data_IF_481201676241
#
_entry.id   IF_481201676241
#
_cell.length_a   1.000
_cell.length_b   1.000
_cell.length_c   1.000
_cell.angle_alpha   90.00
_cell.angle_beta   90.00
_cell.angle_gamma   90.00
#
_symmetry.space_group_name_H-M   'P 1'
#
loop_
_entity.id
_entity.type
_entity.pdbx_description
1 polymer ?
#
# COMPACT_ATOMS: atom_id res chain seq x y z
N UNK A 1 21.72 -30.41 2.64
CA UNK A 1 22.01 -30.83 4.11
C UNK A 1 23.89 -30.63 4.47
N UNK A 2 24.56 -31.27 3.90
CA UNK A 2 25.60 -31.61 4.51
C UNK A 2 26.62 -30.18 4.27
N UNK A 3 26.14 -29.15 3.53
CA UNK A 3 26.65 -28.34 2.93
C UNK A 3 26.79 -26.73 4.24
N UNK A 4 25.25 -27.24 4.14
CA UNK A 4 24.05 -26.02 5.39
C UNK A 4 25.00 -26.25 6.90
N UNK A 5 25.31 -27.66 6.81
CA UNK A 5 25.56 -28.17 7.95
C UNK A 5 27.06 -27.40 8.53
N UNK A 6 27.36 -27.34 7.64
CA UNK A 6 28.87 -26.46 7.62
C UNK A 6 29.31 -25.40 7.78
N UNK A 7 28.16 -24.45 7.20
CA UNK A 7 27.81 -23.18 6.85
C UNK A 7 27.75 -22.86 8.46
N UNK A 8 26.62 -23.64 9.30
CA UNK A 8 26.12 -23.43 10.47
C UNK A 8 27.72 -23.57 11.30
N UNK A 9 28.33 -24.35 11.62
CA UNK A 9 29.47 -25.33 12.33
C UNK A 9 30.32 -24.70 11.89
N UNK A 10 30.53 -23.62 11.21
CA UNK A 10 31.79 -23.14 11.15
C UNK A 10 31.75 -21.60 11.27
N UNK A 11 30.27 -21.06 12.00
CA UNK A 11 30.14 -20.12 12.31
C UNK A 11 29.98 -18.97 10.80
N UNK A 12 30.15 -19.45 9.49
CA UNK A 12 29.93 -19.07 8.34
C UNK A 12 28.27 -18.03 7.77
N UNK A 13 27.96 -18.78 8.39
CA UNK A 13 26.20 -18.57 8.39
C UNK A 13 25.86 -17.24 9.26
N UNK A 14 25.65 -16.01 8.83
CA UNK A 14 24.81 -15.51 10.07
C UNK A 14 23.82 -15.04 9.95
N UNK A 15 22.89 -14.72 8.93
CA UNK A 15 21.30 -14.49 8.83
C UNK A 15 20.72 -15.42 7.81
N UNK A 16 19.51 -15.96 7.58
CA UNK A 16 18.59 -16.31 6.55
C UNK A 16 17.38 -15.07 6.85
N UNK A 17 17.15 -14.56 5.71
CA UNK A 17 15.77 -13.59 5.71
C UNK A 17 14.91 -14.20 4.26
N UNK A 18 13.95 -14.64 4.93
CA UNK A 18 13.00 -14.62 4.08
C UNK A 18 12.15 -13.40 3.55
N UNK A 19 11.85 -13.53 1.89
CA UNK A 19 11.30 -12.51 1.31
C UNK A 19 10.07 -12.98 0.77
N UNK A 20 9.22 -12.36 0.60
CA UNK A 20 7.74 -11.94 -0.14
C UNK A 20 7.78 -12.63 -1.43
N UNK A 21 6.68 -14.03 -1.91
CA UNK A 21 6.77 -14.18 -3.32
C UNK A 21 6.36 -12.96 -4.34
N UNK A 22 7.25 -13.07 -5.17
CA UNK A 22 7.49 -12.01 -6.07
C UNK A 22 8.71 -11.19 -5.98
N UNK A 23 9.43 -11.31 -5.19
CA UNK A 23 10.64 -10.15 -4.76
C UNK A 23 11.52 -10.37 -5.94
N UNK A 24 11.91 -11.78 -6.26
CA UNK A 24 12.70 -11.78 -7.43
C UNK A 24 12.39 -12.82 -8.53
N UNK A 25 12.51 -13.33 -9.42
CA UNK A 25 12.23 -14.29 -10.52
C UNK A 25 12.96 -15.97 -9.98
N UNK A 26 12.25 -17.09 -9.70
CA UNK A 26 11.39 -16.73 -10.24
C UNK A 26 9.81 -16.48 -9.10
N UNK A 27 8.71 -15.71 -9.67
CA UNK A 27 7.87 -14.80 -8.68
C UNK A 27 7.17 -15.59 -8.33
N UNK A 28 7.07 -16.70 -8.28
CA UNK A 28 5.84 -17.35 -7.62
C UNK A 28 6.23 -18.83 -6.50
N UNK A 29 7.40 -18.48 -6.25
CA UNK A 29 8.33 -18.71 -4.82
C UNK A 29 8.67 -17.45 -3.70
N UNK A 30 8.69 -17.78 -2.58
CA UNK A 30 9.69 -17.11 -1.26
C UNK A 30 10.71 -17.31 -1.63
N UNK A 31 11.53 -16.50 -1.63
CA UNK A 31 12.88 -16.23 -1.83
C UNK A 31 14.07 -16.13 -0.52
N UNK A 32 14.96 -16.72 -0.37
CA UNK A 32 15.53 -16.50 1.19
C UNK A 32 16.88 -15.91 0.88
N UNK A 33 17.59 -14.60 1.57
CA UNK A 33 18.73 -13.83 1.15
C UNK A 33 19.53 -14.71 2.56
N UNK A 34 20.34 -15.09 1.80
CA UNK A 34 21.73 -15.40 3.15
C UNK A 34 22.67 -15.02 3.20
N UNK A 35 22.78 -14.43 4.87
CA UNK A 35 24.28 -13.27 4.99
C UNK A 35 25.11 -14.03 5.40
N UNK A 36 26.12 -14.30 4.54
CA UNK A 36 27.21 -15.61 4.85
C UNK A 36 28.66 -14.04 5.25
N UNK A 37 29.29 -14.74 6.26
CA UNK A 37 30.61 -13.68 6.89
C UNK A 37 31.71 -14.75 7.25
N UNK A 38 32.82 -14.84 6.51
CA UNK A 38 34.20 -15.72 6.74
C UNK A 38 34.69 -15.25 7.90
N UNK A 39 34.75 -16.60 8.63
CA UNK A 39 34.89 -17.07 10.04
C UNK A 39 36.35 -16.43 9.81
N UNK A 40 37.33 -15.45 10.80
CA UNK A 40 38.47 -15.06 10.93
C UNK A 40 38.82 -16.31 11.80
N UNK A 41 40.39 -16.42 12.28
CA UNK A 41 40.91 -17.29 13.07
C UNK A 41 40.98 -16.21 14.41
N UNK A 42 40.87 -17.15 15.15
CA UNK A 42 40.59 -15.95 16.47
C UNK A 42 39.39 -15.27 16.57
N UNK A 43 38.27 -14.93 16.16
CA UNK A 43 37.46 -13.87 16.01
C UNK A 43 36.22 -14.77 17.57
N UNK A 44 35.49 -14.10 17.64
CA UNK A 44 34.03 -13.91 18.62
C UNK A 44 33.47 -15.82 17.77
N UNK A 45 33.26 -16.27 18.92
CA UNK A 45 32.58 -17.38 18.33
C UNK A 45 31.21 -16.81 18.27
N UNK A 46 30.25 -17.42 17.22
CA UNK A 46 29.27 -17.19 16.76
C UNK A 46 28.07 -18.73 17.42
N UNK A 47 27.49 -18.00 18.09
CA UNK A 47 26.77 -18.93 18.81
C UNK A 47 25.26 -19.03 18.36
N UNK A 48 24.82 -18.14 17.63
CA UNK A 48 23.41 -18.25 17.04
C UNK A 48 23.92 -17.65 15.64
N UNK A 49 22.11 -17.81 14.70
CA UNK A 49 21.77 -17.68 13.72
C UNK A 49 20.97 -16.57 13.59
N UNK A 50 20.73 -15.18 12.81
CA UNK A 50 19.81 -14.98 12.78
C UNK A 50 18.42 -15.15 11.83
N UNK A 51 17.28 -15.09 11.88
CA UNK A 51 16.12 -15.51 11.02
C UNK A 51 15.39 -14.37 11.27
N UNK A 52 14.80 -13.65 9.75
CA UNK A 52 13.95 -12.94 9.97
C UNK A 52 12.97 -13.18 8.77
N UNK A 53 11.70 -13.53 8.47
CA UNK A 53 10.13 -13.25 8.04
C UNK A 53 10.22 -11.38 7.89
N UNK A 54 10.84 -11.16 6.41
CA UNK A 54 10.19 -9.91 5.54
C UNK A 54 9.06 -10.38 5.07
N UNK A 55 8.37 -11.54 4.43
CA UNK A 55 7.38 -11.69 3.59
C UNK A 55 6.01 -11.00 4.45
N UNK A 56 5.75 -10.79 5.46
CA UNK A 56 4.92 -10.33 6.61
C UNK A 56 4.88 -8.59 6.48
N UNK A 57 6.00 -8.26 5.60
CA UNK A 57 6.09 -6.62 5.14
C UNK A 57 4.93 -6.40 4.17
N UNK A 58 4.57 -7.13 3.47
CA UNK A 58 2.99 -6.78 2.65
C UNK A 58 2.22 -6.29 3.38
N UNK A 59 2.16 -4.68 3.12
CA UNK A 59 1.30 -3.75 3.89
C UNK A 59 1.96 -2.92 5.15
N UNK A 60 2.15 -2.15 4.94
CA UNK A 60 2.64 -0.80 5.68
C UNK A 60 2.68 -0.98 6.74
N UNK A 61 4.08 -0.66 7.15
CA UNK A 61 4.60 -0.14 9.41
C UNK A 61 3.83 1.13 9.35
N UNK A 62 2.11 1.24 9.40
CA UNK A 62 1.44 2.56 9.40
C UNK A 62 -0.10 2.40 9.82
N UNK A 63 -0.14 1.33 10.53
CA UNK A 63 -1.30 0.74 11.47
C UNK A 63 -0.54 -0.67 12.10
N UNK A 64 -0.90 -0.54 13.31
CA UNK A 64 -0.74 -1.84 14.01
C UNK A 64 -1.47 -3.03 13.69
N UNK A 65 -0.27 -4.17 13.87
CA UNK A 65 -0.84 -5.49 13.95
C UNK A 65 -1.53 -6.54 13.13
N UNK A 66 -0.76 -7.11 11.76
CA UNK A 66 -1.02 -8.15 11.59
C UNK A 66 -1.63 -8.91 11.02
N UNK A 67 -0.51 -10.11 10.14
CA UNK A 67 -0.70 -10.60 9.26
C UNK A 67 0.26 -12.18 8.39
N UNK A 68 0.38 -12.96 8.77
CA UNK A 68 0.49 -14.14 8.25
C UNK A 68 -0.05 -15.16 8.64
N UNK A 69 -0.42 -16.56 8.33
CA UNK A 69 -0.91 -16.57 7.05
C UNK A 69 -1.56 -18.42 7.28
N UNK A 70 -2.82 -18.56 6.48
CA UNK A 70 -3.31 -19.59 6.09
C UNK A 70 -4.00 -19.83 4.94
N UNK A 71 -3.25 -20.55 4.06
CA UNK A 71 -3.61 -21.37 2.71
C UNK A 71 -4.63 -22.06 3.04
N UNK A 72 -5.73 -21.74 1.94
CA UNK A 72 -6.10 -23.15 1.11
C UNK A 72 -6.56 -22.70 0.30
N UNK A 73 -6.74 -23.46 -0.70
CA UNK A 73 -6.85 -23.61 -2.47
C UNK A 73 -8.53 -23.14 -2.97
N UNK A 74 -8.47 -21.83 -3.20
CA UNK A 74 -9.18 -21.59 -4.74
C UNK A 74 -8.74 -21.26 -5.61
N UNK A 75 -8.45 -22.54 -7.06
CA UNK A 75 -7.75 -21.70 -7.99
C UNK A 75 -9.37 -20.59 -8.91
N UNK A 76 -9.03 -20.02 -9.28
CA UNK A 76 -9.32 -19.85 -10.84
C UNK A 76 -8.98 -18.11 -10.79
N UNK A 77 -8.58 -17.79 -12.01
CA UNK A 77 -7.77 -16.58 -12.99
C UNK A 77 -7.55 -15.04 -12.22
N UNK A 78 -6.22 -15.47 -13.03
CA UNK A 78 -5.45 -13.33 -12.78
C UNK A 78 -5.42 -12.59 -11.36
N UNK A 79 -4.11 -13.36 -10.59
CA UNK A 79 -3.66 -12.29 -9.95
C UNK A 79 -2.76 -11.18 -9.69
N UNK A 80 -3.87 -9.87 -9.82
CA UNK A 80 -2.95 -8.98 -9.76
C UNK A 80 -1.83 -8.54 -8.79
N UNK A 81 -0.36 -8.29 -9.08
CA UNK A 81 0.81 -8.27 -8.72
C UNK A 81 0.23 -7.07 -7.43
N UNK A 82 -0.28 -7.28 -6.66
CA UNK A 82 0.52 -6.53 -4.93
C UNK A 82 1.83 -5.86 -5.23
N UNK A 83 2.17 -4.46 -5.39
CA UNK A 83 3.60 -4.01 -5.71
C UNK A 83 4.11 -4.19 -4.14
N UNK A 84 5.57 -4.97 -4.12
CA UNK A 84 5.89 -5.26 -2.94
C UNK A 84 6.66 -3.75 -2.31
N UNK A 85 6.21 -3.51 -1.00
CA UNK A 85 6.48 -2.33 -0.58
C UNK A 85 8.19 -2.82 -0.08
N UNK A 86 9.33 -2.10 -0.88
CA UNK A 86 10.55 -2.97 -0.74
C UNK A 86 11.31 -1.53 0.22
N UNK A 87 10.65 -0.36 0.72
CA UNK A 87 10.91 0.22 1.48
C UNK A 87 11.09 -0.39 2.99
N UNK A 88 9.53 -0.99 3.25
CA UNK A 88 9.56 -1.62 4.50
C UNK A 88 9.97 -2.73 4.71
N UNK A 89 10.21 -3.59 3.55
CA UNK A 89 10.86 -4.96 3.82
C UNK A 89 12.46 -4.65 3.77
N UNK A 90 13.50 -3.66 3.73
CA UNK A 90 14.10 -3.81 3.64
C UNK A 90 14.61 -2.42 5.13
N UNK A 91 13.91 -1.74 5.57
CA UNK A 91 13.31 -1.23 6.64
C UNK A 91 13.51 -2.54 8.05
N UNK A 92 12.46 -3.13 7.90
CA UNK A 92 12.66 -4.17 8.68
C UNK A 92 13.68 -5.68 8.73
N UNK A 93 14.54 -5.76 7.48
CA UNK A 93 15.60 -6.25 7.64
C UNK A 93 16.81 -6.06 8.19
N UNK A 94 17.03 -4.72 7.79
CA UNK A 94 18.02 -3.69 8.52
C UNK A 94 17.95 -3.51 9.69
N UNK A 95 16.62 -3.21 10.39
CA UNK A 95 16.51 -3.11 12.11
C UNK A 95 16.73 -4.41 12.34
N UNK A 96 16.46 -5.80 12.22
CA UNK A 96 16.72 -6.45 13.11
C UNK A 96 18.48 -7.05 12.19
N UNK A 97 19.14 -6.76 11.47
CA UNK A 97 20.53 -7.02 11.59
C UNK A 97 21.37 -6.28 12.16
N UNK A 98 20.72 -4.88 12.64
CA UNK A 98 21.36 -4.04 13.17
C UNK A 98 21.89 -4.48 14.52
N UNK A 99 20.08 -4.70 14.75
CA UNK A 99 19.97 -4.83 16.36
C UNK A 99 20.85 -6.52 16.80
N UNK A 100 20.68 -7.52 15.74
CA UNK A 100 21.11 -8.60 16.21
C UNK A 100 22.89 -8.63 15.96
N UNK A 101 23.54 -7.76 15.20
CA UNK A 101 25.07 -7.67 15.31
C UNK A 101 25.49 -6.68 16.60
N UNK A 102 24.63 -5.78 16.76
CA UNK A 102 25.05 -4.66 18.09
C UNK A 102 24.91 -5.83 18.87
N UNK A 103 24.14 -6.92 19.62
CA UNK A 103 24.49 -8.05 20.73
C UNK A 103 23.77 -8.77 20.23
N UNK A 104 25.05 -9.74 19.48
CA UNK A 104 24.12 -11.13 19.67
C UNK A 104 23.46 -11.91 20.74
N UNK A 105 24.33 -11.59 21.92
CA UNK A 105 24.13 -13.10 22.84
C UNK A 105 22.27 -12.44 23.26
N UNK A 106 22.26 -11.08 23.44
CA UNK A 106 20.87 -10.42 24.38
C UNK A 106 20.04 -10.43 23.20
N UNK A 107 19.76 -10.68 21.97
CA UNK A 107 19.44 -10.52 20.72
C UNK A 107 17.85 -11.63 21.45
N UNK A 108 17.02 -11.52 21.39
CA UNK A 108 15.49 -12.08 21.70
C UNK A 108 14.69 -12.16 21.06
N UNK A 109 14.63 -11.06 19.62
CA UNK A 109 14.12 -10.73 18.13
C UNK A 109 12.61 -10.37 18.54
N UNK A 110 11.62 -10.34 17.47
CA UNK A 110 10.65 -10.13 18.00
C UNK A 110 9.47 -11.38 17.26
N UNK A 111 8.38 -11.55 17.79
CA UNK A 111 7.72 -12.69 17.18
C UNK A 111 7.20 -12.54 16.30
N UNK A 112 7.16 -13.58 14.99
CA UNK A 112 6.67 -13.63 14.02
C UNK A 112 7.20 -12.99 13.10
N UNK A 113 8.29 -11.91 13.44
CA UNK A 113 8.92 -11.50 12.75
C UNK A 113 10.77 -11.59 12.40
N UNK A 114 11.03 -11.68 13.65
CA UNK A 114 12.86 -12.19 13.59
C UNK A 114 13.02 -13.01 14.95
N UNK A 115 14.04 -13.87 15.02
CA UNK A 115 14.90 -14.95 16.15
C UNK A 115 16.32 -15.01 15.57
N UNK A 116 16.64 -15.00 17.04
CA UNK A 116 17.86 -15.26 16.75
C UNK A 116 17.84 -16.86 17.08
N UNK A 117 18.66 -17.89 16.48
CA UNK A 117 18.42 -19.55 16.96
C UNK A 117 19.73 -19.86 17.49
N UNK A 118 19.98 -21.02 18.37
CA UNK A 118 21.66 -21.09 18.62
C UNK A 118 21.74 -22.27 17.61
N UNK A 119 23.01 -22.04 17.78
CA UNK A 119 23.43 -23.08 16.31
C UNK A 119 23.30 -24.56 16.90
N UNK A 120 23.18 -25.16 18.45
CA UNK A 120 23.26 -26.13 19.01
C UNK A 120 21.83 -26.53 18.47
N UNK A 121 20.58 -25.93 18.66
CA UNK A 121 18.89 -26.19 18.14
C UNK A 121 19.29 -26.07 16.41
N UNK A 122 20.05 -25.22 15.80
CA UNK A 122 20.04 -25.92 13.99
C UNK A 122 20.97 -27.18 14.20
N UNK A 123 21.56 -27.49 14.26
CA UNK A 123 22.28 -28.60 13.92
C UNK A 123 21.40 -30.02 14.80
N UNK A 124 19.88 -30.16 14.68
CA UNK A 124 19.00 -31.17 14.58
C UNK A 124 19.27 -32.25 13.80
N UNK A 125 18.60 -33.26 13.67
CA UNK A 125 18.61 -34.35 12.65
C UNK A 125 18.24 -33.67 11.11
N UNK A 126 17.90 -32.35 10.86
CA UNK A 126 17.25 -32.01 9.38
C UNK A 126 18.03 -30.70 9.15
N UNK A 127 18.34 -29.93 10.04
CA UNK A 127 19.39 -28.65 9.63
C UNK A 127 18.16 -28.31 8.82
N UNK A 128 16.92 -27.74 9.34
CA UNK A 128 15.87 -26.64 8.91
C UNK A 128 16.71 -25.03 9.13
N UNK A 129 16.95 -24.14 7.48
CA UNK A 129 17.42 -23.05 7.74
C UNK A 129 16.26 -22.02 7.24
N UNK A 130 14.93 -22.76 7.38
CA UNK A 130 14.16 -22.12 6.58
C UNK A 130 13.42 -20.47 7.87
N UNK A 131 13.03 -20.05 7.41
CA UNK A 131 13.12 -18.53 8.63
C UNK A 131 11.71 -18.72 9.14
N UNK A 132 10.43 -18.94 8.32
CA UNK A 132 9.54 -19.32 8.80
C UNK A 132 9.24 -20.21 9.84
N UNK A 133 9.79 -21.47 9.95
CA UNK A 133 10.02 -21.93 10.67
C UNK A 133 10.48 -21.80 11.92
N UNK A 134 11.17 -21.49 12.15
CA UNK A 134 12.06 -20.24 13.65
C UNK A 134 11.40 -19.30 13.63
N UNK A 135 10.56 -18.71 12.85
CA UNK A 135 10.21 -17.08 13.16
C UNK A 135 8.72 -17.60 13.73
N UNK A 136 7.85 -18.93 13.12
CA UNK A 136 6.71 -19.26 13.47
C UNK A 136 6.08 -19.75 14.95
N UNK A 137 7.52 -20.17 15.30
CA UNK A 137 7.92 -20.80 16.61
C UNK A 137 7.65 -19.43 18.11
N UNK A 138 8.24 -18.44 17.78
CA UNK A 138 8.40 -17.20 18.47
C UNK A 138 6.55 -17.31 18.33
N UNK A 139 5.63 -17.08 17.68
CA UNK A 139 4.31 -16.83 17.95
C UNK A 139 4.06 -17.13 19.57
N UNK A 140 4.09 -18.19 19.40
CA UNK A 140 3.90 -19.06 20.77
C UNK A 140 4.43 -18.19 22.33
N UNK A 141 5.16 -17.79 22.14
CA UNK A 141 5.83 -16.89 23.01
C UNK A 141 4.88 -15.47 23.56
N UNK A 142 4.05 -14.86 22.24
CA UNK A 142 3.50 -13.49 22.84
C UNK A 142 2.56 -14.16 23.72
N UNK A 143 2.40 -13.06 24.41
CA UNK A 143 1.49 -12.80 26.15
C UNK A 143 0.16 -13.16 25.79
N UNK A 144 -0.78 -14.31 25.77
CA UNK A 144 -1.75 -14.44 26.09
C UNK A 144 -2.97 -13.50 26.47
N UNK A 145 -2.61 -12.65 27.12
CA UNK A 145 -3.32 -11.93 27.70
C UNK A 145 -3.02 -10.38 26.90
N UNK A 146 -1.96 -10.22 25.87
CA UNK A 146 -1.68 -8.87 25.28
C UNK A 146 -2.56 -9.67 23.55
N UNK A 147 -2.62 -10.88 23.22
CA UNK A 147 -3.48 -11.23 22.44
C UNK A 147 -4.82 -11.39 22.30
N UNK A 148 -4.91 -11.45 23.28
CA UNK A 148 -6.24 -11.55 23.60
C UNK A 148 -6.99 -9.89 23.74
N UNK A 149 -6.12 -9.02 24.45
CA UNK A 149 -6.52 -7.53 24.36
C UNK A 149 -6.60 -7.41 23.13
N UNK A 150 -5.76 -7.24 21.90
CA UNK A 150 -5.15 -7.18 20.65
C UNK A 150 -6.42 -7.62 19.56
N UNK A 151 -6.93 -8.73 19.81
CA UNK A 151 -8.52 -9.92 19.21
C UNK A 151 -9.66 -8.74 19.64
N UNK A 152 -9.84 -8.60 20.90
CA UNK A 152 -11.13 -7.78 21.25
C UNK A 152 -11.12 -6.64 20.63
N UNK A 153 -9.63 -5.71 20.87
CA UNK A 153 -9.59 -4.04 20.04
C UNK A 153 -10.09 -4.30 18.49
N UNK A 154 -9.49 -5.38 17.69
CA UNK A 154 -9.56 -5.34 16.83
C UNK A 154 -11.14 -5.46 16.32
N UNK A 155 -11.70 -6.56 17.19
CA UNK A 155 -12.98 -7.33 17.11
C UNK A 155 -14.41 -5.96 16.92
N UNK A 156 -13.71 -5.02 18.26
CA UNK A 156 -14.63 -3.82 19.04
C UNK A 156 -14.23 -3.09 17.36
N UNK A 157 -13.32 -3.01 16.44
CA UNK A 157 -13.30 -2.01 15.84
C UNK A 157 -14.05 -2.41 14.34
N UNK A 158 -13.84 -3.68 14.37
CA UNK A 158 -14.44 -4.34 13.10
C UNK A 158 -16.29 -4.12 13.28
N UNK A 159 -16.64 -4.60 14.57
CA UNK A 159 -18.34 -4.15 15.18
C UNK A 159 -18.43 -2.41 14.41
N UNK A 160 -17.56 -1.75 14.79
CA UNK A 160 -18.09 -0.52 14.59
C UNK A 160 -18.10 -0.21 12.90
N UNK A 161 -16.82 -0.57 12.17
CA UNK A 161 -16.92 -0.73 10.59
C UNK A 161 -18.31 -1.14 9.96
N UNK A 162 -18.34 -2.32 10.65
CA UNK A 162 -19.75 -3.42 10.02
C UNK A 162 -20.88 -2.17 10.44
N UNK A 163 -20.88 -1.57 11.45
CA UNK A 163 -21.77 -0.46 11.74
C UNK A 163 -22.32 0.71 10.94
N UNK A 164 -21.05 1.37 10.61
CA UNK A 164 -20.66 2.67 9.41
C UNK A 164 -20.94 1.79 8.22
N UNK A 165 -20.61 1.03 7.65
CA UNK A 165 -20.97 -0.08 6.81
C UNK A 165 -22.25 0.04 6.21
N UNK A 166 -23.20 -0.25 7.49
CA UNK A 166 -24.87 -0.58 7.21
C UNK A 166 -25.55 0.78 7.13
N UNK A 167 -25.31 1.95 7.86
CA UNK A 167 -25.29 3.37 7.71
C UNK A 167 -25.21 3.83 6.25
N UNK A 168 -23.88 3.64 6.13
CA UNK A 168 -23.69 4.02 4.37
C UNK A 168 -24.50 3.54 3.62
N UNK A 169 -24.67 2.22 3.54
CA UNK A 169 -25.90 1.44 2.87
C UNK A 169 -27.30 2.01 2.54
N UNK A 170 -27.76 2.14 4.27
CA UNK A 170 -29.08 2.79 4.50
C UNK A 170 -29.10 4.36 3.55
N UNK A 171 -28.45 5.19 3.59
CA UNK A 171 -28.88 6.72 3.49
C UNK A 171 -28.52 7.30 2.03
N UNK A 172 -29.02 5.65 0.70
CA UNK A 172 -29.13 5.56 -0.12
C UNK A 172 -30.77 5.20 -1.32
N UNK A 173 -31.25 6.38 -0.60
CA UNK A 173 -32.20 6.40 -1.31
C UNK A 173 -32.10 6.88 -2.81
N UNK A 174 -32.18 5.70 -3.40
CA UNK A 174 -32.28 5.56 -5.42
C UNK A 174 -33.85 5.18 -5.32
N UNK A 175 -34.09 6.51 -6.78
CA UNK A 175 -35.22 5.74 -7.65
C UNK A 175 -34.62 5.35 -8.72
N UNK A 176 -35.64 5.01 -9.44
CA UNK A 176 -35.42 4.59 -11.09
C UNK A 176 -35.66 5.77 -12.04
N UNK A 177 -35.06 5.98 -13.38
CA UNK A 177 -35.19 6.65 -14.01
C UNK A 177 -36.31 6.94 -14.85
N UNK A 178 -37.13 5.81 -14.87
CA UNK A 178 -38.39 6.00 -15.31
C UNK A 178 -38.06 4.25 -16.15
N UNK A 179 -38.60 4.11 -17.23
CA UNK A 179 -38.87 2.92 -17.91
C UNK A 179 -37.61 2.52 -18.89
N UNK A 180 -36.97 3.88 -19.26
CA UNK A 180 -35.37 3.69 -20.13
C UNK A 180 -34.39 4.79 -19.23
N UNK A 181 -33.83 4.17 -19.58
CA UNK A 181 -32.30 4.79 -19.14
C UNK A 181 -31.92 6.51 -19.62
N UNK A 182 -31.48 7.27 -19.09
CA UNK A 182 -31.67 8.89 -19.28
C UNK A 182 -30.15 8.46 -20.58
N UNK A 183 -30.70 9.56 -21.83
CA UNK A 183 -29.77 9.49 -22.52
C UNK A 183 -29.17 11.12 -22.36
N UNK A 184 -27.47 11.56 -22.03
CA UNK A 184 -27.00 12.68 -21.89
C UNK A 184 -26.33 13.40 -23.13
N UNK A 185 -26.80 14.97 -23.51
CA UNK A 185 -25.61 15.42 -24.41
C UNK A 185 -24.14 15.53 -23.57
N UNK A 186 -23.32 14.88 -23.53
CA UNK A 186 -21.67 15.09 -23.57
C UNK A 186 -20.80 15.73 -24.45
N UNK A 187 -19.75 16.38 -23.65
CA UNK A 187 -18.69 17.19 -23.88
C UNK A 187 -17.57 16.43 -23.85
N UNK A 188 -16.20 17.01 -24.33
CA UNK A 188 -14.99 16.07 -24.07
C UNK A 188 -14.21 16.81 -22.83
N UNK A 189 -13.77 16.38 -21.84
CA UNK A 189 -12.78 16.65 -20.90
C UNK A 189 -11.78 18.08 -21.96
N UNK A 190 -11.14 17.73 -23.13
CA UNK A 190 -10.27 18.67 -24.05
C UNK A 190 -11.47 20.11 -24.33
N UNK A 191 -12.91 19.58 -24.35
CA UNK A 191 -14.02 20.81 -24.99
C UNK A 191 -14.04 21.97 -23.65
N UNK A 192 -14.00 20.79 -22.54
CA UNK A 192 -14.37 21.68 -20.97
C UNK A 192 -13.30 22.35 -20.83
N UNK A 193 -12.08 21.77 -20.83
CA UNK A 193 -10.80 22.69 -20.99
C UNK A 193 -10.59 23.83 -21.44
N UNK A 194 -11.59 23.61 -22.89
CA UNK A 194 -10.98 24.72 -23.82
C UNK A 194 -11.79 25.96 -23.31
N UNK A 195 -13.16 25.52 -22.90
CA UNK A 195 -14.26 26.74 -22.40
C UNK A 195 -13.56 27.07 -20.97
N UNK A 196 -12.84 26.79 -20.23
CA UNK A 196 -12.12 27.29 -19.09
C UNK A 196 -12.73 26.65 -17.99
N UNK A 197 -13.93 25.67 -18.38
CA UNK A 197 -14.71 25.18 -16.86
C UNK A 197 -14.16 23.94 -16.20
N UNK A 198 -12.51 23.63 -16.62
CA UNK A 198 -11.51 22.82 -15.91
C UNK A 198 -10.19 23.10 -16.12
N UNK A 199 -9.23 22.75 -15.46
CA UNK A 199 -7.60 23.12 -15.99
C UNK A 199 -7.42 21.64 -15.63
N UNK A 200 -6.69 20.84 -17.50
CA UNK A 200 -6.05 19.97 -17.33
C UNK A 200 -4.65 20.02 -16.74
N UNK A 201 -3.90 18.94 -15.51
CA UNK A 201 -2.23 19.19 -15.07
C UNK A 201 -2.21 17.59 -15.17
N UNK A 202 -1.09 17.62 -15.06
CA UNK A 202 0.08 16.03 -15.58
C UNK A 202 1.51 16.17 -15.17
N UNK A 203 2.25 15.51 -15.02
CA UNK A 203 3.57 15.09 -14.92
C UNK A 203 4.18 15.18 -15.88
N UNK A 204 4.43 15.97 -16.48
CA UNK A 204 5.56 16.09 -17.75
C UNK A 204 6.88 15.29 -17.28
N UNK A 205 6.98 13.99 -18.00
CA UNK A 205 8.49 13.34 -18.36
C UNK A 205 9.53 14.62 -18.75
N UNK A 206 10.62 14.43 -18.17
CA UNK A 206 11.89 15.49 -18.48
C UNK A 206 12.42 15.39 -20.23
N UNK A 207 12.19 14.07 -20.68
CA UNK A 207 12.34 13.79 -22.23
C UNK A 207 12.02 13.82 -22.92
N UNK A 208 10.58 15.05 -22.25
CA UNK A 208 9.92 15.71 -24.09
C UNK A 208 10.64 17.65 -23.90
N UNK A 209 10.87 17.91 -22.80
CA UNK A 209 11.40 19.08 -22.69
C UNK A 209 13.01 19.34 -23.43
N UNK A 210 13.94 17.90 -23.28
CA UNK A 210 15.44 17.95 -24.34
C UNK A 210 15.09 17.92 -25.52
N UNK A 211 13.79 17.74 -26.27
CA UNK A 211 13.28 17.55 -27.50
C UNK A 211 13.10 18.86 -28.32
N UNK A 212 12.38 19.94 -27.33
CA UNK A 212 11.54 20.99 -27.25
C UNK A 212 12.69 22.24 -27.74
N UNK A 213 13.80 21.94 -26.93
CA UNK A 213 15.48 22.45 -26.35
C UNK A 213 16.37 22.18 -27.76
N UNK A 214 16.06 21.47 -28.67
CA UNK A 214 17.33 20.75 -29.93
C UNK A 214 16.45 21.41 -31.01
N UNK A 215 15.39 21.81 -31.32
CA UNK A 215 14.70 22.32 -32.59
C UNK A 215 14.40 23.82 -32.71
N UNK A 216 15.75 24.64 -32.32
CA UNK A 216 15.70 25.85 -33.11
C UNK A 216 17.29 26.19 -33.28
N UNK A 217 17.57 26.43 -34.92
CA UNK A 217 18.37 28.03 -34.95
C UNK A 217 20.08 27.28 -35.03
N UNK A 218 20.74 27.08 -36.23
CA UNK A 218 21.92 27.25 -36.30
C UNK A 218 22.14 28.66 -35.85
N UNK A 219 23.57 29.29 -35.73
CA UNK A 219 24.25 30.03 -36.16
C UNK A 219 24.50 31.15 -35.47
N UNK A 220 25.82 31.02 -34.64
CA UNK A 220 27.21 32.63 -34.54
C UNK A 220 26.46 33.80 -33.69
N UNK A 221 27.54 33.78 -32.65
CA UNK A 221 27.46 35.20 -32.11
C UNK A 221 28.31 34.82 -30.74
N UNK A 222 29.91 35.46 -30.72
CA UNK A 222 30.26 35.40 -29.52
C UNK A 222 29.87 36.66 -28.92
N UNK A 223 30.01 36.35 -27.19
CA UNK A 223 29.68 37.59 -26.19
C UNK A 223 29.93 36.75 -24.95
N UNK A 224 31.13 37.27 -24.01
CA UNK A 224 31.21 37.32 -23.15
C UNK A 224 30.22 38.47 -22.23
N UNK A 225 30.10 38.24 -21.42
CA UNK A 225 28.85 38.68 -20.52
C UNK A 225 28.66 38.33 -18.99
N UNK A 226 29.52 38.33 -18.05
CA UNK A 226 29.55 38.12 -16.78
C UNK A 226 27.79 39.01 -16.44
N UNK A 227 27.26 38.31 -15.45
CA UNK A 227 25.75 38.89 -15.25
C UNK A 227 24.91 37.78 -13.93
N UNK A 228 25.35 38.12 -12.92
CA UNK A 228 25.02 37.97 -11.68
C UNK A 228 22.94 38.12 -11.49
N UNK A 229 22.70 37.18 -11.22
CA UNK A 229 21.05 36.71 -11.20
C UNK A 229 20.07 35.82 -10.48
N UNK A 230 20.66 35.15 -9.21
CA UNK A 230 20.44 34.34 -8.77
C UNK A 230 19.29 34.88 -7.80
N UNK A 231 17.80 34.89 -8.20
CA UNK A 231 16.84 35.69 -7.69
C UNK A 231 16.28 34.25 -6.81
N UNK A 232 16.94 33.96 -5.74
CA UNK A 232 16.48 32.87 -4.63
C UNK A 232 14.99 33.49 -4.32
N UNK A 233 14.17 33.03 -4.57
CA UNK A 233 12.85 32.98 -3.99
C UNK A 233 12.92 31.72 -3.11
N UNK A 234 12.94 32.58 -1.75
CA UNK A 234 12.98 32.18 -0.77
C UNK A 234 11.72 31.96 0.05
N UNK A 235 11.31 30.26 0.07
CA UNK A 235 10.36 29.71 0.47
C UNK A 235 10.52 28.35 1.53
N UNK A 236 10.72 28.16 2.41
CA UNK A 236 11.08 27.88 3.86
C UNK A 236 11.34 26.02 3.97
N UNK A 237 11.60 25.30 5.01
CA UNK A 237 11.78 23.98 5.12
C UNK A 237 10.82 23.58 4.16
N UNK A 238 10.74 22.69 3.62
CA UNK A 238 9.44 22.04 2.65
C UNK A 238 9.55 20.83 3.43
N UNK A 239 8.18 21.13 4.37
CA UNK A 239 7.15 20.26 5.04
C UNK A 239 7.12 19.05 3.58
N UNK A 240 7.00 17.67 4.34
CA UNK A 240 6.99 16.71 3.70
C UNK A 240 5.61 16.47 2.67
N UNK A 241 6.36 16.66 1.96
CA UNK A 241 5.02 16.85 0.57
C UNK A 241 4.72 15.20 0.14
N UNK A 242 4.23 14.56 0.36
CA UNK A 242 3.68 13.23 -0.18
C UNK A 242 3.45 12.94 -1.03
N UNK A 243 3.42 12.00 -2.47
CA UNK A 243 3.30 12.11 -3.25
C UNK A 243 1.75 11.11 -3.77
N UNK A 244 0.96 11.94 -4.57
CA UNK A 244 -0.22 10.91 -4.64
C UNK A 244 -0.15 10.37 -5.75
N UNK A 245 0.18 8.75 -5.96
CA UNK A 245 0.21 7.92 -6.72
C UNK A 245 -1.32 7.16 -7.39
N UNK A 246 -0.81 6.60 -8.42
CA UNK A 246 -2.13 5.62 -9.29
C UNK A 246 -2.18 4.73 -8.39
N UNK A 247 -1.72 4.49 -7.36
CA UNK A 247 -1.57 3.24 -6.64
C UNK A 247 -2.74 3.29 -5.35
N UNK A 248 -2.65 5.17 -4.88
CA UNK A 248 -3.30 5.45 -3.84
C UNK A 248 -4.51 5.45 -4.42
N UNK A 249 -5.01 5.93 -5.51
CA UNK A 249 -6.23 6.10 -6.11
C UNK A 249 -6.91 4.58 -6.34
N UNK A 250 -5.89 3.86 -6.43
CA UNK A 250 -7.05 1.92 -6.82
C UNK A 250 -7.00 1.87 -5.08
N UNK A 251 -6.23 2.05 -4.55
CA UNK A 251 -6.59 1.62 -3.12
C UNK A 251 -7.41 2.59 -1.97
N UNK A 252 -7.95 3.73 -3.17
CA UNK A 252 -8.49 5.01 -1.86
C UNK A 252 -7.72 5.14 -0.66
N UNK A 253 -6.40 5.44 -0.89
CA UNK A 253 -5.79 5.93 0.13
C UNK A 253 -5.09 7.33 -0.10
N UNK A 254 -4.40 8.04 1.21
CA UNK A 254 -3.89 9.24 1.22
C UNK A 254 -2.94 9.06 0.26
N UNK A 255 -2.00 9.97 0.06
CA UNK A 255 -0.82 10.41 -0.77
C UNK A 255 0.37 9.41 0.12
N UNK A 256 1.15 8.25 -0.47
CA UNK A 256 2.23 7.28 -0.11
C UNK A 256 3.42 7.44 -1.02
N UNK A 257 3.52 7.95 -1.85
CA UNK A 257 4.92 8.27 -3.01
C UNK A 257 5.81 9.30 -2.10
N UNK A 258 6.71 8.65 -2.50
CA UNK A 258 8.13 9.12 -2.31
C UNK A 258 8.23 10.33 -2.91
N UNK A 259 8.35 11.76 -2.52
CA UNK A 259 8.24 13.34 -3.54
C UNK A 259 10.28 12.59 -4.57
N UNK A 260 11.07 12.10 -3.60
CA UNK A 260 12.61 11.71 -4.32
C UNK A 260 12.52 11.01 -5.79
N UNK A 261 11.39 10.27 -5.70
CA UNK A 261 10.81 9.20 -7.04
C UNK A 261 10.65 10.50 -7.96
N UNK A 262 9.98 11.32 -8.02
CA UNK A 262 9.65 13.07 -8.98
C UNK A 262 10.52 13.52 -9.60
N UNK A 263 11.17 12.43 -10.88
CA UNK A 263 12.44 12.76 -11.70
C UNK A 263 11.59 14.42 -12.30
N UNK A 264 10.83 15.13 -11.63
CA UNK A 264 10.44 16.25 -12.06
C UNK A 264 10.21 17.17 -11.07
N UNK A 265 10.80 18.44 -11.12
CA UNK A 265 11.28 19.82 -10.28
C UNK A 265 10.03 20.43 -10.45
N UNK A 266 8.72 20.44 -11.36
CA UNK A 266 7.65 20.23 -11.44
C UNK A 266 6.43 20.20 -11.57
N UNK A 267 6.57 18.82 -10.66
CA UNK A 267 5.39 18.11 -9.82
C UNK A 267 3.95 19.53 -10.12
N UNK A 268 2.74 19.33 -9.94
CA UNK A 268 1.61 20.24 -9.57
C UNK A 268 1.32 20.28 -8.17
N UNK A 269 1.33 20.51 -7.59
CA UNK A 269 0.72 20.66 -6.19
C UNK A 269 -1.13 20.24 -6.49
N UNK A 270 -1.06 19.33 -5.85
CA UNK A 270 -2.95 19.03 -5.70
C UNK A 270 -3.69 20.10 -4.43
N UNK A 271 -4.69 20.56 -4.71
CA UNK A 271 -5.62 21.31 -4.26
C UNK A 271 -6.81 20.12 -3.91
N UNK A 272 -7.58 20.91 -2.57
CA UNK A 272 -9.53 20.40 -2.11
C UNK A 272 -9.76 20.70 -3.74
N UNK A 273 -10.05 19.63 -4.15
CA UNK A 273 -12.02 19.69 -4.96
C UNK A 273 -11.06 19.07 -6.38
N UNK A 274 -9.80 18.73 -7.03
CA UNK A 274 -9.25 18.45 -7.40
C UNK A 274 -10.05 17.39 -7.64
N UNK A 275 -9.94 16.36 -8.90
CA UNK A 275 -10.35 15.26 -9.49
C UNK A 275 -9.00 14.56 -10.66
N UNK A 276 -8.45 12.89 -9.48
CA UNK A 276 -7.06 12.86 -9.71
C UNK A 276 -7.51 11.17 -11.11
N UNK A 277 -7.30 11.25 -11.96
CA UNK A 277 -7.41 10.32 -12.73
C UNK A 277 -6.25 9.21 -13.02
N UNK A 278 -6.19 8.24 -13.28
CA UNK A 278 -4.70 6.97 -13.17
C UNK A 278 -5.00 7.18 -14.59
N UNK A 279 -3.48 7.21 -15.17
CA UNK A 279 -2.98 7.38 -16.48
C UNK A 279 -3.31 5.95 -17.13
N UNK A 280 -3.19 5.01 -16.72
CA UNK A 280 -2.95 3.43 -16.47
C UNK A 280 -4.38 2.71 -15.82
N UNK A 281 -4.98 1.82 -16.96
CA UNK A 281 -6.15 0.78 -16.58
C UNK A 281 -5.07 -0.42 -15.98
N UNK A 282 -5.40 -0.65 -15.10
CA UNK A 282 -5.60 -1.87 -13.77
C UNK A 282 -6.61 -2.59 -13.41
N UNK A 283 -6.23 -4.03 -12.99
CA UNK A 283 -7.17 -5.04 -13.17
C UNK A 283 -8.36 -4.33 -11.94
N UNK A 284 -8.25 -3.80 -11.12
CA UNK A 284 -8.80 -3.57 -9.99
C UNK A 284 -8.47 -1.98 -9.23
N UNK A 285 -9.70 -1.58 -8.54
CA UNK A 285 -9.24 -0.22 -7.93
C UNK A 285 -10.59 0.94 -8.30
N UNK A 286 -10.05 1.76 -7.41
CA UNK A 286 -11.00 3.48 -8.04
C UNK A 286 -10.29 3.46 -9.45
N UNK A 287 -10.57 4.35 -10.57
CA UNK A 287 -10.13 5.21 -11.76
C UNK A 287 -9.72 6.56 -11.50
N UNK A 288 -10.83 6.87 -10.26
CA UNK A 288 -10.80 8.31 -9.96
C UNK A 288 -11.06 8.61 -8.85
N UNK A 289 -10.47 9.85 -8.04
CA UNK A 289 -11.26 10.28 -6.89
C UNK A 289 -11.09 12.00 -6.87
N UNK A 290 -12.07 12.23 -5.87
CA UNK A 290 -11.52 14.12 -5.75
C UNK A 290 -10.72 13.96 -4.36
N UNK A 291 -9.46 14.83 -4.19
CA UNK A 291 -8.76 15.20 -3.35
C UNK A 291 -9.80 15.98 -1.96
N UNK A 292 -9.33 15.56 -1.37
CA UNK A 292 -10.22 16.40 0.20
C UNK A 292 -8.81 17.31 0.29
N UNK A 293 -9.33 17.91 2.00
CA UNK A 293 -7.83 18.36 2.51
C UNK A 293 -6.98 17.75 3.08
N UNK A 294 -7.07 16.68 3.39
CA UNK A 294 -5.91 15.55 3.74
C UNK A 294 -4.55 15.61 2.92
N UNK A 295 -5.51 15.79 1.50
CA UNK A 295 -4.72 15.70 0.49
C UNK A 295 -4.43 16.76 -0.33
N UNK A 296 -4.68 18.01 0.17
CA UNK A 296 -4.31 19.29 -0.62
C UNK A 296 -2.94 19.37 -0.05
N UNK A 297 -2.13 20.19 -0.99
CA UNK A 297 -0.25 20.12 -0.55
C UNK A 297 0.53 19.12 -1.18
N UNK A 298 -0.47 17.74 -1.28
CA UNK A 298 0.73 16.98 -2.44
C UNK A 298 1.36 17.06 -3.44
N UNK A 299 2.19 16.32 -3.82
CA UNK A 299 2.61 16.41 -5.15
C UNK A 299 1.69 15.18 -5.57
N UNK A 300 1.64 15.74 -7.15
CA UNK A 300 0.59 14.89 -8.56
C UNK A 300 1.59 13.61 -8.83
N UNK A 301 1.62 12.64 -8.46
CA UNK A 301 2.71 11.57 -8.97
C UNK A 301 2.73 11.20 -10.66
N UNK A 302 3.58 10.29 -10.78
CA UNK A 302 3.65 9.78 -12.48
C UNK A 302 2.70 9.07 -12.52
N UNK A 303 2.16 9.16 -14.24
CA UNK A 303 0.83 8.40 -14.35
C UNK A 303 -0.59 8.54 -13.87
N UNK A 304 -0.72 10.18 -13.15
CA UNK A 304 -1.94 10.33 -13.08
C UNK A 304 -2.30 11.53 -13.54
N UNK A 305 -3.33 11.64 -13.86
CA UNK A 305 -3.77 13.31 -14.65
C UNK A 305 -4.93 14.05 -13.76
N UNK A 306 -4.24 14.92 -13.45
CA UNK A 306 -5.38 16.01 -12.53
C UNK A 306 -6.15 16.91 -13.03
N UNK A 307 -7.20 16.70 -12.85
CA UNK A 307 -8.22 17.87 -13.42
C UNK A 307 -8.49 18.59 -12.28
N UNK A 308 -8.51 20.06 -12.69
CA UNK A 308 -9.05 21.16 -11.66
C UNK A 308 -10.20 21.99 -11.95
N UNK A 309 -11.98 21.74 -11.80
CA UNK A 309 -12.73 22.27 -12.26
C UNK A 309 -12.87 23.32 -11.77
N UNK A 310 -13.79 24.80 -12.43
CA UNK A 310 -13.92 25.48 -11.78
C UNK A 310 -14.92 25.27 -11.14
N UNK A 311 -15.28 25.35 -8.95
CA UNK A 311 -16.61 25.08 -8.76
C UNK A 311 -17.55 26.27 -9.00
N UNK A 312 -17.84 27.32 -9.92
CA UNK A 312 -18.47 28.10 -10.12
C UNK A 312 -19.29 27.36 -11.32
N UNK A 313 -19.12 26.42 -11.97
CA UNK A 313 -19.42 25.55 -13.34
C UNK A 313 -19.33 23.58 -13.28
N UNK A 314 -18.75 23.57 -12.32
CA UNK A 314 -18.10 21.84 -12.53
C UNK A 314 -18.56 21.54 -11.16
N UNK A 315 -19.56 20.33 -10.45
CA UNK A 315 -18.99 19.80 -9.16
C UNK A 315 -18.26 18.89 -9.51
N UNK A 316 -17.05 18.93 -8.29
CA UNK A 316 -15.85 17.81 -8.32
C UNK A 316 -16.39 16.11 -8.14
N UNK A 317 -17.29 16.06 -7.46
CA UNK A 317 -17.92 14.67 -7.48
C UNK A 317 -18.57 14.06 -8.17
N UNK A 318 -19.67 14.80 -8.83
CA UNK A 318 -20.00 14.92 -10.57
C UNK A 318 -19.05 14.12 -11.55
N UNK A 319 -18.19 15.17 -11.49
CA UNK A 319 -16.85 15.09 -12.77
C UNK A 319 -15.84 13.70 -11.94
N UNK A 320 -15.40 13.35 -10.94
CA UNK A 320 -15.25 12.30 -10.88
C UNK A 320 -15.95 10.76 -11.15
N UNK A 321 -17.29 10.85 -10.41
CA UNK A 321 -17.92 9.87 -11.15
C UNK A 321 -18.13 9.99 -12.24
N UNK A 322 -18.41 10.16 -13.47
CA UNK A 322 -18.44 10.24 -15.00
C UNK A 322 -16.85 9.75 -15.01
N UNK A 323 -15.97 10.37 -14.98
CA UNK A 323 -14.48 10.01 -15.55
C UNK A 323 -13.94 8.71 -15.22
N UNK A 324 -14.44 8.74 -13.76
CA UNK A 324 -14.28 7.13 -13.01
C UNK A 324 -14.86 5.82 -13.79
N UNK A 325 -15.96 6.53 -14.92
CA UNK A 325 -17.00 5.21 -15.05
C UNK A 325 -16.06 4.45 -15.97
N UNK A 326 -16.44 3.00 -15.85
CA UNK A 326 -16.05 1.97 -16.94
C UNK A 326 -15.81 2.19 -18.40
N UNK A 327 -17.19 2.59 -19.18
CA UNK A 327 -17.30 2.47 -20.14
C UNK A 327 -16.59 3.84 -20.92
N UNK A 328 -16.44 5.09 -20.26
CA UNK A 328 -16.04 6.10 -19.98
C UNK A 328 -14.31 6.16 -20.11
N UNK A 329 -13.84 5.38 -19.34
CA UNK A 329 -12.73 4.65 -19.23
C UNK A 329 -12.08 3.98 -20.38
N UNK A 330 -12.92 3.01 -20.67
CA UNK A 330 -12.94 2.13 -21.80
C UNK A 330 -12.89 2.78 -23.50
N UNK A 331 -13.50 4.05 -23.68
CA UNK A 331 -13.51 4.60 -24.96
C UNK A 331 -12.55 5.87 -24.54
N UNK A 332 -12.00 6.40 -24.01
CA UNK A 332 -10.84 6.82 -23.95
C UNK A 332 -9.65 5.85 -23.90
N UNK A 333 -9.36 5.04 -23.82
CA UNK A 333 -8.20 4.11 -23.85
C UNK A 333 -7.67 3.85 -24.47
N UNK A 334 -6.06 4.18 -24.76
CA UNK A 334 -5.38 3.04 -26.30
C UNK A 334 -4.77 2.42 -25.38
N UNK A 335 -3.89 1.27 -26.39
CA UNK A 335 -2.99 0.68 -26.39
C UNK A 335 -3.32 -0.72 -26.62
N UNK A 336 -2.03 -1.98 -26.63
CA UNK A 336 -2.61 -3.46 -26.85
C UNK A 336 -2.26 -4.47 -25.64
N UNK A 337 -1.04 -3.88 -24.83
CA UNK A 337 -0.70 -4.70 -23.69
C UNK A 337 -0.54 -3.50 -22.21
N UNK A 338 -0.64 -2.82 -22.69
CA UNK A 338 -1.01 -1.44 -21.73
C UNK A 338 -2.10 -0.35 -21.97
N UNK A 339 -2.91 -0.47 -21.36
CA UNK A 339 -4.25 0.63 -21.75
C UNK A 339 -3.98 1.63 -20.61
N UNK A 340 -3.70 2.75 -21.80
CA UNK A 340 -3.46 4.44 -20.99
C UNK A 340 -4.72 4.79 -21.81
N UNK A 341 -5.36 5.54 -20.58
CA UNK A 341 -5.97 6.06 -20.19
C UNK A 341 -6.25 7.84 -21.43
N UNK A 342 -6.20 8.42 -22.48
CA UNK A 342 -6.60 10.08 -22.92
C UNK A 342 -7.47 10.75 -22.20
N UNK A 343 -7.11 11.34 -21.16
CA UNK A 343 -7.64 12.47 -20.53
C UNK A 343 -8.42 13.31 -21.41
N UNK A 344 -8.02 13.79 -22.72
CA UNK A 344 -8.74 14.84 -23.41
C UNK A 344 -10.16 14.04 -23.75
N UNK A 345 -10.12 12.63 -24.04
CA UNK A 345 -11.04 11.64 -24.54
C UNK A 345 -12.53 11.49 -23.39
N UNK A 346 -12.14 11.86 -22.22
CA UNK A 346 -13.02 11.26 -21.58
C UNK A 346 -14.11 12.14 -21.74
N UNK A 347 -15.47 11.74 -21.51
CA UNK A 347 -16.23 12.56 -21.85
C UNK A 347 -17.13 12.46 -20.45
N UNK A 348 -17.99 14.14 -20.40
CA UNK A 348 -18.86 14.29 -18.99
C UNK A 348 -19.90 15.04 -19.77
N UNK A 349 -21.22 14.31 -18.92
CA UNK A 349 -22.65 15.04 -19.90
C UNK A 349 -22.80 16.60 -19.16
N UNK A 350 -23.21 17.25 -20.00
CA UNK A 350 -23.85 18.67 -19.62
C UNK A 350 -25.38 18.90 -18.87
N UNK A 351 -24.83 18.78 -17.80
CA UNK A 351 -25.34 19.60 -16.76
C UNK A 351 -25.86 20.72 -16.31
N UNK A 352 -27.10 21.41 -15.73
CA UNK A 352 -27.10 21.96 -15.02
C UNK A 352 -25.97 22.11 -13.82
N UNK A 353 -26.03 22.95 -12.88
CA UNK A 353 -25.09 23.16 -12.21
C UNK A 353 -25.64 22.54 -10.72
N UNK A 354 -26.88 22.78 -10.42
CA UNK A 354 -27.52 22.39 -9.12
C UNK A 354 -27.69 20.35 -9.69
N UNK A 355 -28.08 20.08 -10.86
CA UNK A 355 -28.17 18.88 -11.08
C UNK A 355 -26.92 18.03 -10.55
N UNK A 356 -25.79 18.67 -11.48
CA UNK A 356 -24.57 18.22 -11.15
C UNK A 356 -24.07 17.85 -9.67
N UNK A 357 -24.77 18.88 -8.80
CA UNK A 357 -24.30 18.90 -7.31
C UNK A 357 -24.98 18.11 -6.55
N UNK A 358 -26.55 17.61 -7.46
CA UNK A 358 -27.50 16.47 -7.04
C UNK A 358 -26.49 15.20 -7.48
N UNK A 359 -25.96 15.01 -8.75
CA UNK A 359 -25.26 13.79 -8.81
C UNK A 359 -23.92 13.71 -8.53
N UNK A 360 -23.33 14.48 -7.73
CA UNK A 360 -22.31 15.06 -6.91
C UNK A 360 -22.47 13.90 -5.70
N UNK A 361 -23.05 14.66 -4.99
CA UNK A 361 -23.46 14.05 -4.09
C UNK A 361 -23.85 12.48 -3.85
N UNK A 362 -24.86 11.84 -4.57
CA UNK A 362 -25.10 10.78 -4.85
C UNK A 362 -23.90 9.44 -4.92
N UNK A 363 -22.64 10.59 -5.94
CA UNK A 363 -21.06 9.79 -6.35
C UNK A 363 -20.32 9.85 -5.27
N UNK A 364 -20.58 10.61 -4.43
CA UNK A 364 -20.27 11.29 -3.01
C UNK A 364 -20.59 9.83 -2.01
N UNK A 365 -21.67 9.27 -1.78
CA UNK A 365 -22.04 8.35 -0.85
C UNK A 365 -22.08 6.80 -1.56
N UNK A 366 -21.86 6.72 -2.82
CA UNK A 366 -20.95 5.54 -3.59
C UNK A 366 -19.96 5.52 -3.08
N UNK A 367 -18.78 6.43 -2.80
CA UNK A 367 -17.73 6.82 -2.72
C UNK A 367 -17.29 6.30 -0.81
N UNK A 368 -18.29 6.93 -0.35
CA UNK A 368 -17.89 6.61 1.12
C UNK A 368 -18.70 4.92 1.65
N UNK A 369 -19.18 4.79 0.66
CA UNK A 369 -20.05 3.55 0.94
C UNK A 369 -18.61 2.03 0.68
N UNK A 370 -18.08 2.89 -0.71
CA UNK A 370 -16.70 1.57 -0.94
C UNK A 370 -15.64 2.08 0.14
N UNK A 371 -15.49 2.89 0.73
CA UNK A 371 -14.34 3.37 1.66
C UNK A 371 -14.79 2.41 2.72
N UNK A 372 -16.29 2.55 3.58
CA UNK A 372 -16.72 1.65 4.25
C UNK A 372 -16.89 0.12 4.17
N UNK A 373 -17.24 -0.44 2.84
CA UNK A 373 -17.07 -1.96 2.83
C UNK A 373 -15.33 -2.20 2.76
N UNK A 374 -14.57 -1.34 1.73
CA UNK A 374 -13.12 -2.02 2.21
C UNK A 374 -12.47 -2.19 3.31
N UNK A 375 -13.04 -0.63 4.58
CA UNK A 375 -12.84 -0.72 5.81
C UNK A 375 -12.62 -2.06 6.66
N UNK A 376 -14.44 -2.38 5.96
CA UNK A 376 -14.89 -3.34 6.93
C UNK A 376 -14.32 -4.82 6.78
N UNK A 377 -13.65 -5.08 5.38
CA UNK A 377 -13.41 -6.27 4.98
C UNK A 377 -12.08 -6.02 5.09
N UNK A 378 -10.93 -5.79 5.32
CA UNK A 378 -9.68 -5.15 5.90
C UNK A 378 -9.66 -5.50 7.51
N UNK A 379 -10.65 -5.05 8.26
CA UNK A 379 -10.62 -5.90 9.72
C UNK A 379 -10.75 -6.95 10.09
N UNK A 380 -11.92 -7.53 8.91
CA UNK A 380 -12.46 -8.80 8.77
C UNK A 380 -11.50 -9.87 8.78
N UNK A 381 -10.90 -9.52 7.58
CA UNK A 381 -9.51 -10.72 7.31
C UNK A 381 -8.69 -10.12 8.47
N UNK A 382 -8.40 -9.25 9.49
CA UNK A 382 -7.10 -8.85 10.25
C UNK A 382 -8.26 -9.74 11.46
N UNK A 383 -9.17 -9.07 11.64
CA UNK A 383 -9.63 -9.76 13.26
C UNK A 383 -9.57 -11.56 12.97
N UNK A 384 -9.81 -12.09 11.79
CA UNK A 384 -10.00 -13.56 11.77
C UNK A 384 -8.71 -14.53 11.50
N UNK A 385 -7.61 -13.55 11.36
CA UNK A 385 -5.92 -14.04 11.16
C UNK A 385 -5.83 -14.00 12.45
N UNK A 386 -6.01 -13.20 13.66
CA UNK A 386 -5.68 -12.98 14.43
C UNK A 386 -6.48 -13.96 15.27
N UNK A 387 -7.29 -14.10 15.53
CA UNK A 387 -8.45 -15.46 15.91
C UNK A 387 -7.81 -16.50 15.80
N UNK A 388 -7.79 -17.09 14.79
CA UNK A 388 -7.15 -18.14 14.39
C UNK A 388 -5.45 -18.58 14.65
N UNK A 389 -4.65 -17.82 14.61
CA UNK A 389 -3.43 -17.45 14.76
C UNK A 389 -3.53 -18.07 16.66
N UNK A 390 -3.86 -16.86 17.33
CA UNK A 390 -4.41 -17.24 18.93
C UNK A 390 -4.89 -18.60 19.15
N UNK A 391 -6.24 -18.67 18.41
CA UNK A 391 -6.47 -20.54 18.91
C UNK A 391 -5.66 -21.46 18.57
N UNK A 392 -4.79 -21.10 17.01
CA UNK A 392 -4.31 -22.51 17.04
C UNK A 392 -2.24 -22.46 17.62
N UNK A 393 -1.85 -21.41 18.27
CA UNK A 393 -1.26 -21.00 18.67
C UNK A 393 -1.39 -21.61 20.97
N UNK A 394 -2.40 -21.05 20.74
CA UNK A 394 -3.00 -22.05 22.39
C UNK A 394 -2.86 -20.53 23.42
N UNK A 395 -3.01 -19.44 22.47
CA UNK A 395 -3.07 -18.21 23.57
C UNK A 395 -4.58 -18.02 23.61
N UNK A 396 -5.28 -18.14 23.06
CA UNK A 396 -6.74 -18.20 23.17
C UNK A 396 -7.47 -19.32 22.86
N UNK A 397 -8.50 -19.31 23.99
CA UNK A 397 -8.98 -20.92 24.18
C UNK A 397 -10.77 -20.49 23.77
N UNK A 398 -11.53 -21.60 23.03
CA UNK A 398 -12.74 -21.18 22.33
C UNK A 398 -13.13 -21.28 24.01
N UNK A 399 -14.88 -20.48 24.01
CA UNK A 399 -15.57 -20.24 25.01
C UNK A 399 -16.14 -21.44 25.50
N UNK A 400 -15.91 -22.27 26.23
CA UNK A 400 -15.80 -23.14 27.32
C UNK A 400 -14.95 -23.77 28.71
N UNK A 401 -13.50 -23.56 28.15
CA UNK A 401 -12.28 -24.13 29.11
C UNK A 401 -12.18 -23.26 29.93
N UNK A 402 -12.74 -22.14 30.21
CA UNK A 402 -12.13 -21.05 31.37
C UNK A 402 -12.86 -22.17 32.26
N UNK A 403 -14.00 -22.92 32.41
CA UNK A 403 -14.74 -23.43 33.51
C UNK A 403 -14.03 -24.49 34.20
N UNK A 404 -13.22 -25.12 33.17
CA UNK A 404 -12.55 -26.51 33.37
C UNK A 404 -11.36 -26.03 34.47
N UNK A 405 -10.56 -24.99 34.24
CA UNK A 405 -9.36 -24.70 34.90
C UNK A 405 -9.41 -24.00 36.44
N UNK A 406 -10.62 -23.52 36.58
CA UNK A 406 -11.08 -22.67 38.25
C UNK A 406 -12.29 -24.05 39.02
N UNK A 407 -11.99 -25.22 38.29
CA UNK A 407 -13.10 -26.74 39.40
C UNK A 407 -11.33 -27.65 39.80
N UNK A 408 -10.14 -27.61 38.93
CA UNK A 408 -9.14 -28.32 39.74
C UNK A 408 -8.28 -27.80 40.14
N UNK A 409 -8.69 -26.74 40.95
CA UNK A 409 -7.55 -26.27 42.04
C UNK A 409 -8.30 -26.14 43.28
N UNK A 410 -9.52 -26.46 43.72
CA UNK A 410 -10.41 -26.47 44.76
C UNK A 410 -10.55 -27.68 45.78
N UNK A 411 -9.38 -28.90 45.19
CA UNK A 411 -9.79 -30.40 45.88
C UNK A 411 -8.57 -31.05 46.58
N UNK A 412 -7.50 -30.46 47.29
CA UNK A 412 -6.62 -31.01 47.36
C UNK A 412 -5.60 -30.06 48.78
N UNK A 413 -6.33 -30.19 49.80
CA UNK A 413 -6.32 -30.37 51.19
C UNK A 413 -6.98 -30.19 52.43
N UNK A 414 -6.50 -31.18 52.97
CA UNK A 414 -7.16 -31.90 54.53
C UNK A 414 -8.19 -31.92 54.45
#
# INVERSE_FOLDING_TARGET
>A
RRVRSELVRSGALRAVLALPPGAAPPLHVGLHLWVLQRPEPGGPERKSVLFADAADATTGAGAETGAAAGATTSRTRGGGRTALDWAAITERALTAWTAFTEDPEAYEGEPGTARAVTVVDLLDDTVDLTPARHVRASRSDVDPAQLSAEAETTRRTLVTAAKSLGRAAKDTEWSASGTTAREWRTATASDLARGGALTLLRTVPEGAKQMARTGTGTGAGAGSGSGSGRETTSGGPSEARGVFTGSDIARGSGPTGDPAELRSDAAPIIAAGDVLVRAVVGDRGLMAVVAGEEEAGALLGAQVHLFRPDPARLDPWFLAGFLGAADNIAGASTGSTFLHVSPGRLRVPLLPLEEQRRYGKAFRRVHELRAEARRATRLAEEAALLLAGGLTGGQLLPAGDTTAQRSSGAGSSQ
#
